data_IF_633754090327
#
_entry.id   IF_633754090327
#
_cell.length_a   1.000
_cell.length_b   1.000
_cell.length_c   1.000
_cell.angle_alpha   90.00
_cell.angle_beta   90.00
_cell.angle_gamma   90.00
#
_symmetry.space_group_name_H-M   'P 1'
#
loop_
_entity.id
_entity.type
_entity.pdbx_description
1 polymer ?
#
# COMPACT_ATOMS: atom_id res chain seq x y z
N UNK A 1 -15.05 18.89 -11.16
CA UNK A 1 -13.57 17.96 -11.47
C UNK A 1 -12.77 17.48 -11.11
N UNK A 2 -12.10 15.81 -11.41
CA UNK A 2 -11.06 15.64 -10.49
C UNK A 2 -9.57 16.36 -11.31
N UNK A 3 -8.45 16.41 -10.10
CA UNK A 3 -7.38 16.88 -10.65
C UNK A 3 -5.96 15.94 -10.47
N UNK A 4 -6.35 15.37 -9.22
CA UNK A 4 -5.76 14.83 -8.28
C UNK A 4 -6.24 13.26 -8.28
N UNK A 5 -4.75 12.19 -8.61
CA UNK A 5 -5.03 10.41 -8.07
C UNK A 5 -4.05 10.15 -7.82
N UNK A 6 -4.90 9.74 -6.57
CA UNK A 6 -4.19 9.54 -4.69
C UNK A 6 -4.20 8.35 -5.16
N UNK A 7 -3.18 7.12 -5.23
CA UNK A 7 -2.66 5.78 -5.40
C UNK A 7 -2.68 5.08 -3.66
N UNK A 8 -3.05 3.77 -3.02
CA UNK A 8 -2.44 3.33 -2.94
C UNK A 8 -1.14 2.36 -3.61
N UNK A 9 -0.44 1.77 -2.89
CA UNK A 9 0.58 1.16 -3.20
C UNK A 9 0.42 -0.64 -3.20
N UNK A 10 0.28 -0.88 -1.83
CA UNK A 10 -0.12 -2.73 -1.75
C UNK A 10 -1.51 -3.04 -2.79
N UNK A 11 -0.99 -3.89 -3.50
CA UNK A 11 -2.17 -4.55 -4.18
C UNK A 11 -2.74 -3.59 -5.25
N UNK A 12 -2.47 -2.04 -5.68
CA UNK A 12 -2.34 -1.53 -6.82
C UNK A 12 -1.15 -1.10 -7.65
N UNK A 13 -0.15 -0.57 -6.81
CA UNK A 13 1.06 -0.18 -7.82
C UNK A 13 2.03 -1.57 -7.43
N UNK A 14 2.20 -1.93 -6.07
CA UNK A 14 3.28 -2.97 -6.21
C UNK A 14 1.96 -4.48 -5.57
N UNK A 15 1.85 -5.35 -6.38
CA UNK A 15 1.46 -6.89 -6.06
C UNK A 15 2.06 -7.39 -4.95
N UNK A 16 1.11 -7.42 -4.00
CA UNK A 16 1.03 -7.81 -2.74
C UNK A 16 0.34 -9.51 -2.31
N UNK A 17 0.35 -10.37 -3.14
CA UNK A 17 -0.28 -11.39 -2.99
C UNK A 17 0.39 -11.87 -2.34
N UNK A 18 0.18 -12.30 -0.58
CA UNK A 18 0.15 -13.05 0.62
C UNK A 18 1.05 -14.41 0.42
N UNK A 19 -0.06 -15.43 -0.02
CA UNK A 19 -0.11 -16.88 -0.23
C UNK A 19 1.15 -17.43 -1.78
N UNK A 20 1.44 -16.34 -2.34
CA UNK A 20 2.05 -16.69 -3.52
C UNK A 20 3.39 -16.22 -3.04
N UNK A 21 3.44 -15.21 -2.42
CA UNK A 21 4.90 -14.51 -1.58
C UNK A 21 5.40 -15.49 -1.16
N UNK A 22 4.46 -16.15 0.66
CA UNK A 22 4.80 -17.47 1.21
C UNK A 22 5.53 -18.37 0.65
N UNK A 23 5.07 -18.92 -0.29
CA UNK A 23 5.28 -20.25 -1.03
C UNK A 23 6.60 -20.06 -1.79
N UNK A 24 7.01 -18.57 -1.64
CA UNK A 24 8.83 -18.64 -1.98
C UNK A 24 9.54 -19.24 -0.87
N UNK A 25 9.11 -19.28 1.13
CA UNK A 25 9.50 -19.84 1.79
C UNK A 25 9.30 -20.82 2.34
N UNK A 26 8.65 -21.62 1.75
CA UNK A 26 8.26 -22.60 2.34
C UNK A 26 7.21 -23.64 0.91
N UNK A 27 7.22 -25.30 1.03
CA UNK A 27 6.41 -25.77 0.14
C UNK A 27 4.78 -26.05 0.23
N UNK A 28 5.03 -26.02 1.45
CA UNK A 28 3.72 -26.54 2.68
C UNK A 28 2.64 -25.00 2.55
N UNK A 29 1.52 -25.30 1.62
CA UNK A 29 0.19 -24.18 2.10
C UNK A 29 -0.05 -23.68 3.45
N UNK A 30 -0.23 -25.00 4.49
CA UNK A 30 -0.57 -24.63 5.59
C UNK A 30 0.39 -24.30 6.30
N UNK A 31 1.62 -24.10 6.11
CA UNK A 31 2.72 -22.94 6.92
C UNK A 31 2.99 -22.07 5.99
N UNK A 32 2.44 -21.56 4.97
CA UNK A 32 2.50 -20.74 4.38
C UNK A 32 1.32 -19.90 5.09
N UNK A 33 0.28 -20.24 5.44
CA UNK A 33 -1.05 -19.79 5.72
C UNK A 33 -0.59 -19.10 7.33
N UNK A 34 -0.23 -19.68 7.66
CA UNK A 34 0.18 -19.93 9.36
C UNK A 34 1.40 -18.69 9.32
N UNK A 35 2.19 -17.98 8.69
CA UNK A 35 3.40 -17.56 8.50
C UNK A 35 2.39 -16.25 7.94
N UNK A 36 1.16 -16.04 7.06
CA UNK A 36 0.45 -14.85 6.77
C UNK A 36 -0.14 -14.63 7.65
N UNK A 37 -0.79 -15.21 8.76
CA UNK A 37 -1.84 -14.91 9.89
C UNK A 37 -0.52 -14.53 10.97
N UNK A 38 0.59 -15.10 11.64
CA UNK A 38 1.12 -14.42 12.73
C UNK A 38 2.36 -13.36 12.10
N UNK A 39 1.90 -13.18 10.58
CA UNK A 39 2.77 -12.07 10.41
C UNK A 39 1.96 -10.56 10.43
N UNK A 40 1.16 -10.70 9.07
CA UNK A 40 0.36 -9.60 8.53
C UNK A 40 -0.80 -9.24 9.31
N UNK A 41 -1.18 -10.34 10.23
CA UNK A 41 -2.41 -10.34 11.14
C UNK A 41 -1.99 -10.01 12.91
N UNK A 42 -0.39 -9.63 12.58
CA UNK A 42 -0.34 -9.23 14.03
C UNK A 42 -0.19 -8.07 14.79
N UNK A 43 -0.24 -7.86 15.88
CA UNK A 43 0.09 -6.27 16.16
C UNK A 43 1.40 -5.56 15.85
N UNK A 44 2.92 -6.56 15.58
CA UNK A 44 3.99 -6.33 15.30
C UNK A 44 3.55 -5.66 13.53
N UNK A 45 3.22 -6.22 13.23
CA UNK A 45 3.33 -5.67 11.38
C UNK A 45 2.56 -4.11 11.44
N UNK A 46 1.31 -4.22 12.64
CA UNK A 46 0.30 -2.49 12.49
C UNK A 46 1.73 -1.50 13.15
N UNK A 47 2.67 -1.80 13.82
CA UNK A 47 3.44 -1.28 14.70
C UNK A 47 4.47 -1.06 13.63
N UNK A 48 5.12 -1.58 12.47
CA UNK A 48 6.00 -1.58 11.52
C UNK A 48 5.65 -0.52 10.52
N UNK A 49 4.03 -1.13 10.00
CA UNK A 49 3.14 0.21 9.08
C UNK A 49 3.12 1.87 9.88
N UNK A 50 3.13 1.69 10.83
CA UNK A 50 3.23 3.13 11.83
C UNK A 50 4.73 3.51 11.90
N UNK A 51 5.70 2.79 11.78
CA UNK A 51 6.96 2.85 11.80
C UNK A 51 7.22 3.25 13.27
N UNK A 52 6.59 2.78 14.44
CA UNK A 52 6.51 2.75 15.54
C UNK A 52 7.47 1.98 16.72
N UNK A 53 8.09 0.72 15.52
CA UNK A 53 9.14 -0.60 15.80
C UNK A 53 9.97 -0.58 14.71
N UNK A 54 11.24 -1.38 14.99
CA UNK A 54 12.30 -1.54 13.85
C UNK A 54 11.75 -2.73 13.58
N UNK A 55 11.91 -3.25 12.12
CA UNK A 55 11.73 -4.86 11.42
C UNK A 55 12.48 -5.48 12.65
N UNK A 56 13.76 -5.71 13.08
CA UNK A 56 14.40 -6.57 14.17
C UNK A 56 13.68 -6.63 15.62
N UNK A 57 12.87 -5.45 15.75
CA UNK A 57 11.76 -5.85 17.00
C UNK A 57 10.77 -6.63 16.74
N UNK A 58 10.27 -6.42 15.16
CA UNK A 58 9.30 -6.76 15.38
C UNK A 58 9.19 -8.53 15.16
N UNK A 59 10.42 -9.11 14.47
CA UNK A 59 11.16 -10.65 14.16
C UNK A 59 11.05 -10.97 15.80
N UNK A 60 11.71 -10.39 16.43
CA UNK A 60 12.14 -10.67 17.87
C UNK A 60 10.69 -11.07 19.01
N UNK A 61 9.93 -9.90 18.71
CA UNK A 61 8.40 -10.15 19.24
C UNK A 61 7.44 -11.03 18.99
N UNK A 62 7.90 -11.25 17.29
CA UNK A 62 6.82 -12.26 16.94
C UNK A 62 7.23 -13.68 17.11
N UNK A 63 8.79 -13.99 17.05
CA UNK A 63 9.37 -15.07 17.03
C UNK A 63 8.60 -15.75 18.63
N UNK A 64 8.99 -15.17 19.43
CA UNK A 64 8.64 -15.44 21.24
C UNK A 64 6.99 -15.33 21.47
N UNK A 65 5.93 -15.58 20.43
CA UNK A 65 4.91 -16.26 20.41
C UNK A 65 4.37 -17.48 19.53
N UNK A 66 5.30 -17.63 18.39
CA UNK A 66 5.39 -18.62 17.43
C UNK A 66 5.67 -19.81 17.73
N UNK A 67 5.36 -21.01 17.71
CA UNK A 67 6.04 -22.44 17.53
C UNK A 67 7.36 -22.22 17.19
N UNK A 68 8.15 -22.94 17.80
CA UNK A 68 9.50 -23.36 17.41
C UNK A 68 10.22 -23.09 16.05
N UNK A 69 9.19 -24.20 14.95
CA UNK A 69 9.12 -24.98 13.80
C UNK A 69 8.94 -23.31 13.20
N UNK A 70 8.31 -22.40 13.34
CA UNK A 70 7.96 -21.37 12.51
C UNK A 70 8.95 -20.14 12.90
N UNK A 71 10.14 -19.56 14.05
CA UNK A 71 10.83 -19.01 14.42
C UNK A 71 11.78 -18.54 13.44
N UNK A 72 12.57 -19.46 12.76
CA UNK A 72 13.49 -19.24 11.48
C UNK A 72 12.80 -18.31 10.18
N UNK A 73 11.34 -19.18 9.74
CA UNK A 73 10.82 -18.53 8.77
C UNK A 73 10.23 -17.13 9.14
N UNK A 74 9.78 -17.08 10.31
CA UNK A 74 9.55 -15.39 10.60
C UNK A 74 10.59 -13.91 10.32
N UNK A 75 11.73 -14.95 10.76
CA UNK A 75 13.30 -13.92 10.40
C UNK A 75 12.91 -13.65 8.58
N UNK A 76 13.21 -14.96 8.27
CA UNK A 76 13.69 -15.17 6.81
C UNK A 76 11.91 -14.16 6.08
N UNK A 77 11.41 -14.35 5.98
CA UNK A 77 10.38 -13.64 5.56
C UNK A 77 9.93 -12.31 5.94
N UNK A 78 10.13 -11.57 6.99
CA UNK A 78 10.54 -10.29 7.13
C UNK A 78 11.77 -9.38 6.53
N UNK A 79 12.63 -10.27 6.61
CA UNK A 79 13.74 -9.81 5.69
C UNK A 79 13.95 -9.51 4.47
N UNK A 80 12.86 -10.64 3.66
CA UNK A 80 13.21 -11.13 2.40
C UNK A 80 11.95 -11.05 1.74
N UNK A 81 11.21 -10.72 2.30
CA UNK A 81 9.43 -10.73 1.09
C UNK A 81 9.53 -9.49 0.19
N UNK A 82 10.14 -8.41 0.54
CA UNK A 82 10.33 -7.60 -0.28
C UNK A 82 11.04 -7.81 -1.85
N UNK A 83 11.83 -9.18 -1.89
CA UNK A 83 12.62 -9.29 -3.33
C UNK A 83 11.58 -10.13 -4.20
N UNK A 84 10.12 -10.96 -3.15
CA UNK A 84 9.43 -11.57 -4.14
C UNK A 84 7.90 -10.91 -4.53
N UNK A 85 8.10 -9.13 -4.06
CA UNK A 85 6.76 -8.78 -4.54
C UNK A 85 6.77 -7.97 -5.87
N UNK A 86 6.12 -7.61 -6.84
CA UNK A 86 6.00 -7.27 -8.20
C UNK A 86 5.57 -6.00 -8.25
N UNK A 87 6.20 -5.37 -9.19
CA UNK A 87 5.50 -3.82 -9.44
C UNK A 87 4.40 -4.34 -10.63
N UNK A 88 3.30 -3.39 -10.34
CA UNK A 88 2.21 -3.44 -11.42
C UNK A 88 2.49 -2.60 -12.58
N UNK A 89 3.24 -3.33 -13.56
CA UNK A 89 3.46 -2.49 -14.44
C UNK A 89 2.20 -1.21 -15.66
N UNK A 90 1.45 -2.23 -15.61
CA UNK A 90 0.17 -2.28 -15.96
C UNK A 90 -0.42 -0.78 -15.72
N UNK A 91 -0.52 -0.74 -13.92
CA UNK A 91 -1.39 0.66 -13.46
C UNK A 91 0.05 1.51 -13.44
N UNK A 92 0.99 1.53 -13.50
CA UNK A 92 2.33 2.74 -13.56
C UNK A 92 2.17 3.28 -15.07
N UNK A 93 2.31 2.30 -16.38
CA UNK A 93 1.66 2.92 -17.59
C UNK A 93 0.18 3.93 -17.47
N UNK A 94 -0.57 3.25 -16.35
CA UNK A 94 -1.85 4.16 -16.64
C UNK A 94 -2.00 5.76 -15.70
N UNK A 95 -1.14 5.62 -14.95
CA UNK A 95 -0.34 6.95 -14.21
C UNK A 95 0.58 7.54 -14.83
N UNK A 96 1.10 7.09 -15.82
CA UNK A 96 2.61 7.71 -17.06
C UNK A 96 1.29 8.24 -17.92
N UNK A 97 0.78 8.15 -18.18
CA UNK A 97 -0.60 8.76 -18.86
C UNK A 97 -1.97 9.76 -18.50
N UNK A 98 -2.10 9.43 -16.94
CA UNK A 98 -2.30 10.48 -16.11
C UNK A 98 -1.68 11.47 -16.01
N UNK A 99 -0.53 11.91 -16.24
CA UNK A 99 1.21 12.49 -15.97
C UNK A 99 0.73 13.11 -17.54
N UNK A 100 0.43 12.60 -18.42
CA UNK A 100 0.93 13.32 -19.72
C UNK A 100 -0.70 14.10 -20.32
N UNK A 101 -1.09 13.90 -19.04
CA UNK A 101 -2.78 14.34 -19.55
C UNK A 101 -2.85 15.36 -18.41
N UNK A 102 -1.86 15.89 -17.56
CA UNK A 102 -1.71 17.13 -16.41
C UNK A 102 -2.59 16.79 -15.57
N UNK A 103 -3.05 15.11 -14.99
CA UNK A 103 -3.08 15.09 -13.31
C UNK A 103 -2.31 15.13 -13.05
N UNK A 104 -2.36 14.79 -11.17
CA UNK A 104 -1.50 15.45 -10.54
C UNK A 104 -1.31 13.99 -9.83
N UNK A 105 -0.11 13.20 -9.69
CA UNK A 105 -0.01 12.24 -8.76
C UNK A 105 0.17 11.86 -7.98
N UNK A 106 -0.27 11.46 -6.65
CA UNK A 106 -0.10 10.93 -5.32
C UNK A 106 -0.10 9.89 -4.71
N UNK A 107 0.57 9.48 -3.70
CA UNK A 107 0.61 8.12 -2.85
C UNK A 107 0.23 8.78 -1.58
N UNK A 108 -0.57 7.50 -1.00
CA UNK A 108 -0.74 7.74 0.39
C UNK A 108 -1.16 5.80 0.47
N UNK A 109 -0.05 5.45 1.87
CA UNK A 109 -0.12 4.33 1.80
C UNK A 109 0.28 3.61 3.14
N UNK A 110 -0.54 2.64 3.22
CA UNK A 110 0.34 2.21 4.88
C UNK A 110 1.30 1.16 4.94
N UNK A 111 2.48 1.53 4.86
CA UNK A 111 3.69 0.72 4.52
C UNK A 111 4.83 1.20 5.57
N UNK A 112 5.50 -0.38 6.16
CA UNK A 112 6.57 0.07 6.49
C UNK A 112 7.87 0.98 6.07
N UNK A 113 8.69 1.35 6.94
CA UNK A 113 9.97 2.13 5.94
C UNK A 113 10.35 1.33 5.14
N UNK A 114 11.18 0.11 5.72
CA UNK A 114 11.73 -0.66 4.48
C UNK A 114 11.75 -1.43 3.65
N UNK A 115 10.29 -1.05 3.26
CA UNK A 115 9.47 -1.97 2.38
C UNK A 115 9.38 -0.59 1.34
N UNK A 116 9.13 0.51 1.43
CA UNK A 116 9.03 1.61 0.96
C UNK A 116 10.70 2.15 0.06
N UNK A 117 11.41 2.37 1.19
CA UNK A 117 13.00 2.17 0.65
C UNK A 117 13.33 0.95 -0.43
N UNK A 118 12.77 -0.10 -0.26
CA UNK A 118 13.01 -1.08 -1.54
C UNK A 118 12.78 -0.77 -2.54
N UNK A 119 11.27 0.25 -2.40
CA UNK A 119 10.66 0.18 -3.95
C UNK A 119 11.11 1.78 -4.38
N UNK A 120 11.38 2.93 -3.26
CA UNK A 120 11.51 4.08 -3.60
C UNK A 120 12.12 4.80 -4.98
N UNK A 121 13.09 3.98 -5.31
CA UNK A 121 14.06 4.07 -7.02
C UNK A 121 13.45 3.60 -7.97
N UNK A 122 11.98 3.05 -7.50
CA UNK A 122 11.37 2.60 -8.88
C UNK A 122 10.67 3.65 -9.82
N UNK A 123 10.54 3.78 -11.35
CA UNK A 123 10.39 5.00 -11.89
C UNK A 123 8.67 5.63 -11.73
N UNK A 124 7.89 4.89 -11.08
CA UNK A 124 6.67 5.26 -10.42
C UNK A 124 6.84 6.20 -9.74
N UNK A 125 8.17 6.47 -8.51
CA UNK A 125 7.85 7.45 -7.89
C UNK A 125 8.42 9.12 -7.88
N UNK A 126 9.06 8.92 -9.47
CA UNK A 126 9.83 9.90 -10.26
C UNK A 126 8.64 10.87 -10.94
N UNK A 127 7.02 9.94 -10.86
CA UNK A 127 6.18 10.73 -11.70
C UNK A 127 5.56 10.90 -10.47
N UNK A 128 5.57 10.96 -9.06
CA UNK A 128 4.36 11.16 -8.26
C UNK A 128 5.31 12.68 -7.72
N UNK A 129 3.67 13.58 -7.82
CA UNK A 129 3.82 15.39 -7.28
C UNK A 129 3.72 14.98 -5.64
N UNK A 130 3.80 14.04 -4.72
CA UNK A 130 3.83 13.76 -3.78
C UNK A 130 3.52 12.48 -3.08
N UNK A 131 4.03 12.19 -1.89
CA UNK A 131 3.93 10.91 -1.34
C UNK A 131 3.92 11.24 0.32
N UNK A 132 2.94 10.15 0.64
CA UNK A 132 2.46 10.01 2.62
C UNK A 132 2.60 8.49 2.56
N UNK A 133 3.60 8.04 3.37
CA UNK A 133 4.03 6.65 3.84
C UNK A 133 3.48 6.65 5.30
N UNK A 134 2.43 5.62 5.95
CA UNK A 134 2.21 6.01 7.04
C UNK A 134 3.43 6.16 8.34
N UNK A 135 4.48 4.97 8.13
CA UNK A 135 5.31 4.84 8.77
C UNK A 135 6.32 5.84 9.31
N UNK A 136 6.29 6.79 8.02
CA UNK A 136 7.40 8.34 8.23
C UNK A 136 6.20 9.01 9.22
N UNK A 137 5.00 8.71 8.89
CA UNK A 137 3.79 9.86 9.61
C UNK A 137 3.71 9.56 11.19
N UNK A 138 3.62 8.29 11.57
CA UNK A 138 3.22 7.12 12.49
C UNK A 138 1.47 7.63 12.58
N UNK A 139 0.99 7.31 11.54
CA UNK A 139 -0.40 7.29 11.53
C UNK A 139 -0.42 6.90 10.16
N UNK A 140 -1.53 6.03 10.27
CA UNK A 140 -2.12 4.93 9.33
C UNK A 140 -3.71 5.39 8.58
N UNK A 141 -4.29 4.70 7.64
CA UNK A 141 -5.20 4.83 7.17
C UNK A 141 -5.74 3.80 7.93
N UNK A 142 -6.91 3.57 8.78
CA UNK A 142 -8.24 5.06 8.24
C UNK A 142 -8.30 6.03 9.12
N UNK A 143 -7.21 6.49 9.80
CA UNK A 143 -7.46 7.49 10.56
C UNK A 143 -7.42 8.85 9.82
N UNK A 144 -8.40 9.61 10.12
CA UNK A 144 -8.51 11.19 8.88
C UNK A 144 -7.28 11.80 9.30
N UNK A 145 -6.36 11.87 10.05
CA UNK A 145 -5.10 12.76 10.31
C UNK A 145 -4.00 12.33 9.72
N UNK A 146 -4.17 11.24 8.61
CA UNK A 146 -3.25 11.03 7.58
C UNK A 146 -3.79 11.22 6.65
N UNK A 147 -5.48 11.81 5.71
CA UNK A 147 -6.11 12.16 4.78
C UNK A 147 -6.23 13.47 5.08
N UNK A 148 -5.80 14.11 5.99
CA UNK A 148 -5.93 15.66 6.04
C UNK A 148 -4.17 16.00 5.92
N UNK A 149 -3.18 15.53 6.55
CA UNK A 149 -1.89 15.37 6.21
C UNK A 149 -1.63 15.64 4.88
N UNK A 150 -1.89 14.58 3.88
CA UNK A 150 -1.45 14.89 2.39
C UNK A 150 -2.79 15.92 1.65
N UNK A 151 -3.53 16.28 2.06
CA UNK A 151 -4.55 17.38 1.40
C UNK A 151 -3.59 19.01 1.88
N UNK A 152 -3.31 18.78 3.17
CA UNK A 152 -2.57 20.13 3.92
C UNK A 152 -1.28 20.06 2.99
N UNK A 153 -0.57 19.09 3.37
CA UNK A 153 0.81 19.18 2.62
C UNK A 153 1.19 19.42 1.05
N UNK A 154 0.07 19.05 0.20
CA UNK A 154 0.52 19.62 -1.13
C UNK A 154 -0.89 20.45 -1.44
N UNK A 155 -1.63 20.69 -0.59
CA UNK A 155 -2.74 21.86 -0.78
C UNK A 155 -3.71 21.32 -1.64
N UNK A 156 -4.07 20.20 -1.34
CA UNK A 156 -5.43 19.88 -2.23
C UNK A 156 -6.39 19.83 -2.28
N UNK A 157 -7.61 19.89 -2.62
CA UNK A 157 -9.11 20.25 -2.31
C UNK A 157 -9.78 19.03 -2.88
N UNK A 158 -10.14 18.62 -1.33
CA UNK A 158 -10.30 17.23 -1.32
C UNK A 158 -11.58 16.62 -2.55
N UNK A 159 -12.98 17.47 -3.13
CA UNK A 159 -13.62 17.60 -4.03
C UNK A 159 -13.00 17.18 -5.15
N UNK A 160 -11.51 17.68 -5.78
CA UNK A 160 -10.75 17.38 -6.69
C UNK A 160 -10.01 16.08 -6.52
N UNK A 161 -9.76 15.12 -5.75
CA UNK A 161 -9.16 14.01 -5.52
C UNK A 161 -9.90 13.14 -5.78
N UNK A 162 -9.57 11.58 -6.51
CA UNK A 162 -10.00 10.39 -6.44
C UNK A 162 -9.00 9.66 -5.77
N UNK A 163 -9.12 9.17 -4.99
CA UNK A 163 -8.81 7.88 -4.20
C UNK A 163 -8.47 6.65 -4.40
N UNK A 164 -7.38 6.39 -5.26
CA UNK A 164 -7.74 4.06 -5.29
C UNK A 164 -7.13 3.91 -4.20
N UNK A 165 -8.06 2.72 -3.77
CA UNK A 165 -7.49 1.84 -2.79
C UNK A 165 -8.00 0.03 -3.01
N UNK A 166 -7.24 -1.06 -2.76
CA UNK A 166 -7.92 -2.31 -2.76
C UNK A 166 -8.74 -2.67 -1.61
N UNK A 167 -8.30 -1.78 -0.78
CA UNK A 167 -8.69 -2.23 1.09
C UNK A 167 -9.82 -1.73 1.19
N UNK A 168 -10.18 -2.19 2.17
CA UNK A 168 -11.78 -2.17 2.99
C UNK A 168 -12.43 -0.93 2.85
N UNK A 169 -13.89 -0.98 3.34
CA UNK A 169 -14.39 -0.14 3.55
C UNK A 169 -14.59 0.87 4.33
N UNK A 170 -13.26 1.02 5.68
CA UNK A 170 -13.14 1.70 6.19
C UNK A 170 -12.18 3.51 5.73
N UNK A 171 -11.26 3.26 5.13
CA UNK A 171 -10.07 4.21 4.42
C UNK A 171 -10.78 4.53 3.68
N UNK A 172 -11.83 4.06 2.85
CA UNK A 172 -12.55 4.84 1.79
C UNK A 172 -13.47 5.91 2.06
N UNK A 173 -14.44 4.83 3.15
CA UNK A 173 -15.29 5.53 4.01
C UNK A 173 -14.50 7.26 5.05
N UNK A 174 -13.90 7.17 5.25
CA UNK A 174 -13.05 7.91 5.74
C UNK A 174 -12.50 9.12 4.58
N UNK A 175 -11.80 8.76 3.54
CA UNK A 175 -11.64 9.11 2.74
C UNK A 175 -12.92 10.01 2.15
N UNK A 176 -14.08 9.48 1.97
CA UNK A 176 -15.46 10.44 1.29
C UNK A 176 -15.87 11.31 2.22
N UNK A 177 -15.44 10.85 3.60
CA UNK A 177 -16.51 11.78 4.41
C UNK A 177 -15.67 13.18 4.54
N UNK A 178 -14.32 13.17 4.01
CA UNK A 178 -13.59 14.46 4.09
C UNK A 178 -13.45 14.76 3.00
N UNK A 179 -14.51 14.69 2.14
CA UNK A 179 -14.74 15.25 0.36
C UNK A 179 -13.87 14.50 -0.56
N UNK A 180 -13.11 13.89 -0.37
CA UNK A 180 -11.98 12.99 -1.37
C UNK A 180 -12.98 11.86 -1.94
N UNK A 181 -12.94 11.60 -3.49
CA UNK A 181 -13.65 10.64 -3.84
C UNK A 181 -12.76 9.04 -3.54
N UNK A 182 -13.17 8.72 -2.63
CA UNK A 182 -12.37 7.16 -2.24
C UNK A 182 -13.46 6.25 -3.03
N UNK A 183 -12.70 5.34 -3.96
CA UNK A 183 -12.69 4.30 -4.43
C UNK A 183 -12.15 2.90 -4.61
N UNK A 184 -12.77 1.75 -4.76
CA UNK A 184 -12.00 0.56 -4.21
C UNK A 184 -12.06 0.16 -5.80
N UNK A 185 -10.81 -0.57 -6.27
CA UNK A 185 -10.73 -0.89 -6.89
C UNK A 185 -9.90 -2.99 -6.74
N UNK A 186 -9.91 -3.87 -7.52
CA UNK A 186 -10.16 -5.15 -7.27
C UNK A 186 -8.42 -5.31 -7.39
N UNK A 187 -7.81 -6.08 -6.37
CA UNK A 187 -6.63 -6.33 -6.17
C UNK A 187 -5.75 -6.46 -7.36
N UNK A 188 -4.21 -5.66 -7.47
CA UNK A 188 -3.47 -5.97 -8.80
C UNK A 188 -4.08 -5.88 -10.05
N UNK A 189 -5.48 -5.10 -10.14
CA UNK A 189 -6.30 -5.35 -11.52
C UNK A 189 -6.28 -4.21 -12.00
N UNK A 190 -5.20 -3.78 -13.17
CA UNK A 190 -4.82 -2.85 -14.06
C UNK A 190 -6.49 -2.11 -15.01
N UNK A 191 -7.36 -3.08 -15.01
CA UNK A 191 -8.67 -3.03 -15.75
C UNK A 191 -9.49 -2.64 -15.24
N UNK A 192 -9.72 -2.63 -14.05
CA UNK A 192 -10.46 -2.25 -13.17
C UNK A 192 -10.31 -0.69 -12.56
N UNK A 193 -9.11 -0.46 -12.52
CA UNK A 193 -7.94 0.96 -12.46
C UNK A 193 -8.69 2.04 -13.30
N UNK A 194 -8.61 0.93 -14.75
CA UNK A 194 -9.29 2.01 -15.94
C UNK A 194 -10.82 2.20 -15.70
N UNK A 195 -11.27 1.13 -15.54
CA UNK A 195 -12.63 1.09 -15.50
C UNK A 195 -13.13 1.95 -14.79
N UNK A 196 -12.95 2.76 -13.38
CA UNK A 196 -12.99 3.60 -12.37
C UNK A 196 -12.82 4.74 -13.27
N UNK A 197 -11.27 4.99 -13.78
CA UNK A 197 -11.18 6.47 -14.19
C UNK A 197 -12.05 6.59 -15.38
N UNK A 198 -12.97 5.99 -16.26
CA UNK A 198 -13.61 6.37 -16.94
C UNK A 198 -15.13 6.39 -16.26
N UNK A 199 -15.55 6.02 -15.32
CA UNK A 199 -16.64 6.41 -14.50
C UNK A 199 -16.62 7.72 -13.97
N UNK A 200 -15.41 8.52 -14.21
CA UNK A 200 -15.16 9.86 -13.84
C UNK A 200 -15.01 10.75 -14.36
N UNK A 201 -15.13 10.49 -16.20
CA UNK A 201 -14.66 10.85 -17.54
C UNK A 201 -12.95 11.45 -17.67
N UNK A 202 -12.68 10.15 -17.37
CA UNK A 202 -10.83 10.61 -17.33
C UNK A 202 -10.55 9.07 -18.28
N UNK A 203 -10.73 10.21 -19.89
CA UNK A 203 -10.33 8.52 -20.41
C UNK A 203 -9.06 8.75 -21.28
N UNK A 204 -8.29 7.65 -21.06
CA UNK A 204 -6.15 7.72 -21.56
C UNK A 204 -6.11 7.23 -22.66
#
# INVERSE_FOLDING_TARGET
MIKNIIFDLGNVIIKCNNLSTMLNFTDNKEIAENLIKYIFKSEEWKLLDLGNITKEDAILKIQNRVPKGYKSLIKEVIENRTKYLKINKETIEIAKKLKEKEYKIFVLSNMATYTYEYFKDNEFFNICDGIVISAYEHIKKPDEEIFKRILKRYNLIPEECLFIDDDTKESLKTANKLGIKGRRVLPNDSKDVLKLLEEYNINL
#
